data_IF_696834088016
#
_entry.id   IF_696834088016
#
_cell.length_a   1.000
_cell.length_b   1.000
_cell.length_c   1.000
_cell.angle_alpha   90.00
_cell.angle_beta   90.00
_cell.angle_gamma   90.00
#
_symmetry.space_group_name_H-M   'P 1'
#
loop_
_entity.id
_entity.type
_entity.pdbx_description
1 polymer ?
#
# COMPACT_ATOMS: atom_id res chain seq x y z
N UNK A 1 56.70 -42.32 22.97
CA UNK A 1 56.16 -43.56 22.65
C UNK A 1 54.84 -43.51 23.30
N UNK A 2 54.11 -43.58 22.84
CA UNK A 2 52.52 -43.37 22.87
C UNK A 2 51.87 -44.64 23.82
N UNK A 3 50.60 -44.44 24.80
CA UNK A 3 49.53 -45.14 24.88
C UNK A 3 48.63 -44.53 26.15
N UNK A 4 47.47 -44.31 26.16
CA UNK A 4 46.34 -44.65 25.54
C UNK A 4 45.64 -45.69 26.61
N UNK A 5 45.06 -45.79 27.65
CA UNK A 5 43.60 -45.22 27.34
C UNK A 5 43.23 -45.74 28.15
N UNK A 6 41.83 -44.87 28.80
CA UNK A 6 40.23 -45.63 29.11
C UNK A 6 40.04 -46.50 30.74
N UNK A 7 39.24 -45.69 31.23
CA UNK A 7 38.37 -45.95 31.85
C UNK A 7 37.01 -45.08 31.71
N UNK A 8 35.81 -45.61 31.39
CA UNK A 8 34.81 -44.62 30.77
C UNK A 8 33.48 -44.20 32.59
N UNK A 9 32.41 -43.68 31.50
CA UNK A 9 31.31 -43.15 32.58
C UNK A 9 30.87 -42.75 34.12
N UNK A 10 30.67 -41.50 33.83
CA UNK A 10 29.24 -40.58 33.80
C UNK A 10 29.22 -39.66 33.48
N UNK A 11 28.05 -39.50 32.88
CA UNK A 11 27.85 -38.21 32.31
C UNK A 11 26.72 -37.56 33.66
N UNK A 12 27.44 -35.98 34.48
CA UNK A 12 26.66 -35.57 34.78
C UNK A 12 27.02 -34.15 34.71
N UNK A 13 26.17 -33.59 33.99
CA UNK A 13 26.22 -31.83 33.53
C UNK A 13 26.13 -30.85 34.70
N UNK A 14 26.74 -30.38 35.52
CA UNK A 14 26.92 -29.21 36.13
C UNK A 14 27.30 -27.92 35.59
N UNK A 15 26.41 -26.95 34.99
CA UNK A 15 26.53 -26.20 34.73
C UNK A 15 26.83 -24.74 35.83
N UNK A 16 27.84 -24.71 35.68
CA UNK A 16 28.26 -23.30 36.40
C UNK A 16 30.01 -22.58 36.23
N UNK A 17 30.29 -21.83 35.34
CA UNK A 17 31.62 -20.83 35.56
C UNK A 17 32.27 -21.56 34.25
N UNK A 18 33.20 -20.62 33.41
CA UNK A 18 34.11 -20.74 32.43
C UNK A 18 34.44 -21.22 30.82
N UNK A 19 34.35 -20.47 30.12
CA UNK A 19 34.95 -21.09 28.85
C UNK A 19 35.10 -22.43 28.12
N UNK A 20 33.97 -22.61 27.42
CA UNK A 20 34.32 -23.92 26.49
C UNK A 20 34.96 -23.48 25.24
N UNK A 21 36.28 -23.65 25.36
CA UNK A 21 36.97 -23.66 24.10
C UNK A 21 36.32 -25.21 22.86
N UNK A 22 35.50 -24.92 22.33
CA UNK A 22 35.91 -26.08 21.16
C UNK A 22 36.81 -26.09 20.65
N UNK A 23 37.89 -27.01 20.45
CA UNK A 23 38.68 -27.61 19.47
C UNK A 23 37.67 -28.37 18.62
N UNK A 24 38.03 -28.40 17.12
CA UNK A 24 37.24 -29.40 16.64
C UNK A 24 36.16 -30.14 16.41
N UNK A 25 35.43 -28.91 15.25
CA UNK A 25 34.75 -28.87 13.90
C UNK A 25 34.95 -27.58 13.38
N UNK A 26 35.39 -27.38 11.94
CA UNK A 26 35.43 -26.26 11.17
C UNK A 26 33.72 -26.10 10.92
N UNK A 27 33.41 -24.92 11.92
CA UNK A 27 32.08 -24.32 11.65
C UNK A 27 32.77 -23.27 10.65
N UNK A 28 32.58 -23.91 9.31
CA UNK A 28 32.55 -22.64 8.41
C UNK A 28 31.82 -21.18 9.21
N UNK A 29 32.13 -20.34 9.77
CA UNK A 29 32.10 -19.28 10.67
C UNK A 29 30.89 -19.07 9.61
N UNK A 30 29.39 -18.97 9.77
CA UNK A 30 28.84 -18.09 9.86
C UNK A 30 28.81 -16.83 10.18
N UNK A 31 30.02 -16.12 9.59
CA UNK A 31 30.16 -14.49 9.75
C UNK A 31 28.73 -13.97 10.05
N UNK A 32 28.29 -14.02 10.41
CA UNK A 32 27.06 -12.75 10.72
C UNK A 32 27.59 -11.83 10.31
N UNK A 33 27.57 -11.13 9.11
CA UNK A 33 27.26 -9.53 8.47
C UNK A 33 27.00 -8.45 9.65
N UNK A 34 28.22 -7.85 9.74
CA UNK A 34 28.03 -6.96 11.09
C UNK A 34 26.73 -6.29 10.64
N UNK A 35 26.25 -6.12 12.01
CA UNK A 35 24.61 -5.48 11.73
C UNK A 35 24.59 -4.11 10.51
N UNK A 36 25.85 -3.66 11.22
CA UNK A 36 26.05 -2.60 10.49
C UNK A 36 25.77 -2.79 8.86
N UNK A 37 26.70 -3.77 8.26
CA UNK A 37 27.00 -3.63 7.11
C UNK A 37 25.38 -4.19 6.30
N UNK A 38 24.77 -4.59 6.67
CA UNK A 38 23.63 -5.01 6.42
C UNK A 38 22.56 -3.87 5.77
N UNK A 39 22.38 -4.61 4.56
CA UNK A 39 21.38 -3.55 3.91
C UNK A 39 20.04 -4.56 3.24
N UNK A 40 19.05 -3.50 3.15
CA UNK A 40 17.79 -4.57 2.35
C UNK A 40 17.58 -3.49 1.30
N UNK A 41 17.05 -4.72 0.49
CA UNK A 41 16.46 -3.77 -1.04
C UNK A 41 15.32 -4.09 -1.69
N UNK A 42 15.06 -3.28 -2.46
CA UNK A 42 13.30 -3.41 -2.76
C UNK A 42 13.83 -4.07 -4.08
N UNK A 43 13.42 -5.56 -4.38
CA UNK A 43 14.17 -6.17 -5.04
C UNK A 43 12.99 -6.64 -6.33
N UNK A 44 11.65 -6.32 -6.03
CA UNK A 44 10.44 -6.31 -6.79
C UNK A 44 9.26 -5.46 -6.64
N UNK A 45 8.46 -5.16 -7.28
CA UNK A 45 7.26 -4.31 -6.87
C UNK A 45 6.38 -4.33 -8.03
N UNK A 46 5.05 -5.36 -7.55
CA UNK A 46 4.09 -5.28 -8.68
C UNK A 46 3.08 -4.80 -8.04
N UNK A 47 1.70 -4.62 -9.14
CA UNK A 47 0.28 -4.55 -8.75
C UNK A 47 -0.13 -5.64 -9.28
N UNK A 48 -1.82 -5.25 -8.71
CA UNK A 48 -3.01 -6.19 -9.29
C UNK A 48 -4.46 -5.56 -8.97
N UNK A 49 -5.02 -5.86 -10.43
CA UNK A 49 -6.52 -4.70 -10.30
C UNK A 49 -7.59 -5.73 -10.26
N UNK A 50 -8.56 -5.61 -9.82
CA UNK A 50 -9.87 -6.45 -10.34
C UNK A 50 -9.65 -6.38 -11.84
N UNK A 51 -10.51 -7.36 -12.51
CA UNK A 51 -11.10 -7.33 -13.60
C UNK A 51 -11.58 -6.40 -14.52
N UNK A 52 -12.68 -5.47 -13.56
CA UNK A 52 -13.59 -4.69 -14.14
C UNK A 52 -13.01 -3.42 -13.92
N UNK A 53 -12.64 -3.11 -14.77
CA UNK A 53 -12.31 -1.24 -15.27
C UNK A 53 -13.91 -0.71 -15.01
N UNK A 54 -13.65 0.81 -14.34
CA UNK A 54 -14.89 1.54 -14.42
C UNK A 54 -14.27 3.12 -14.99
N UNK A 55 -15.24 3.65 -15.78
CA UNK A 55 -14.88 4.83 -16.40
C UNK A 55 -15.50 5.77 -15.60
N UNK A 56 -15.14 7.02 -14.71
CA UNK A 56 -15.77 8.01 -14.21
C UNK A 56 -16.92 8.19 -14.68
N UNK A 57 -17.50 8.06 -15.91
CA UNK A 57 -18.64 8.48 -16.38
C UNK A 57 -19.63 7.45 -16.19
N UNK A 58 -19.91 6.00 -16.35
CA UNK A 58 -19.86 5.13 -15.39
C UNK A 58 -20.67 5.29 -14.04
N UNK A 59 -19.64 5.58 -12.96
CA UNK A 59 -19.44 5.85 -11.90
C UNK A 59 -20.45 6.44 -11.66
N UNK A 60 -20.71 7.72 -12.51
CA UNK A 60 -21.19 9.04 -12.21
C UNK A 60 -22.67 9.09 -12.29
N UNK A 61 -23.10 7.93 -13.62
CA UNK A 61 -24.46 7.41 -14.05
C UNK A 61 -24.66 6.71 -12.84
N UNK A 62 -23.97 5.80 -12.38
CA UNK A 62 -24.98 4.50 -11.39
C UNK A 62 -24.95 5.47 -10.00
N UNK A 63 -23.74 6.22 -9.54
CA UNK A 63 -23.73 6.95 -8.97
C UNK A 63 -25.22 7.82 -8.37
N UNK A 64 -25.84 8.73 -9.44
CA UNK A 64 -26.89 9.59 -9.61
C UNK A 64 -27.98 8.44 -8.97
N UNK A 65 -28.19 7.38 -9.89
CA UNK A 65 -29.04 6.05 -10.07
C UNK A 65 -29.23 5.70 -8.31
N UNK A 66 -28.11 5.25 -8.16
CA UNK A 66 -28.60 5.27 -6.58
C UNK A 66 -28.75 6.29 -5.27
N UNK A 67 -28.58 7.65 -5.14
CA UNK A 67 -28.92 8.91 -4.63
C UNK A 67 -30.53 9.59 -5.14
N UNK A 68 -31.03 8.81 -6.91
CA UNK A 68 -32.21 9.05 -6.69
C UNK A 68 -33.00 7.47 -5.97
N UNK A 69 -32.61 6.42 -5.69
CA UNK A 69 -32.95 5.45 -5.61
C UNK A 69 -33.45 5.28 -4.22
N UNK A 70 -32.40 6.28 -3.27
CA UNK A 70 -32.32 6.68 -1.73
C UNK A 70 -33.14 8.22 -1.54
N UNK A 71 -33.63 8.91 -2.42
CA UNK A 71 -33.68 9.73 -2.20
C UNK A 71 -33.32 10.57 -1.44
N UNK A 72 -31.84 10.72 -1.55
CA UNK A 72 -31.01 11.70 -0.88
C UNK A 72 -30.72 12.22 -1.88
N UNK A 73 -31.12 13.21 -2.38
CA UNK A 73 -30.38 14.32 -3.44
C UNK A 73 -30.05 15.61 -3.27
N UNK A 74 -30.40 16.25 -2.03
CA UNK A 74 -30.66 17.73 -1.53
C UNK A 74 -29.51 17.50 -0.70
N UNK A 75 -28.54 18.54 0.20
CA UNK A 75 -28.24 18.91 1.36
C UNK A 75 -29.58 19.47 2.15
N UNK A 76 -29.36 19.82 3.02
CA UNK A 76 -30.38 20.66 4.15
C UNK A 76 -30.14 21.68 3.77
N UNK A 77 -29.61 22.81 3.15
CA UNK A 77 -30.12 23.82 2.82
C UNK A 77 -30.10 23.69 1.13
N UNK A 78 -30.64 22.50 0.95
CA UNK A 78 -31.50 22.30 -0.34
C UNK A 78 -30.61 22.39 -2.00
N UNK A 79 -29.62 23.04 -1.53
CA UNK A 79 -28.81 22.70 -2.94
C UNK A 79 -28.25 21.07 -3.17
N UNK A 80 -28.02 21.05 -4.61
CA UNK A 80 -28.04 19.74 -5.10
C UNK A 80 -26.66 18.96 -4.76
N UNK A 81 -26.87 17.77 -3.98
CA UNK A 81 -25.54 16.77 -3.89
C UNK A 81 -24.80 16.13 -4.95
N UNK A 82 -25.87 15.96 -6.07
CA UNK A 82 -25.27 15.32 -7.22
C UNK A 82 -24.43 16.40 -8.20
N UNK A 83 -25.05 17.94 -8.05
CA UNK A 83 -24.30 18.71 -8.57
C UNK A 83 -22.76 18.83 -7.87
N UNK A 84 -22.58 18.91 -6.94
CA UNK A 84 -21.70 19.15 -5.99
C UNK A 84 -20.35 17.53 -6.15
N UNK A 85 -21.11 16.64 -6.13
CA UNK A 85 -20.09 15.26 -6.66
C UNK A 85 -20.14 15.41 -7.74
N UNK A 86 -20.62 15.86 -9.13
CA UNK A 86 -20.22 15.77 -10.67
C UNK A 86 -18.97 16.95 -10.08
N UNK A 87 -19.01 18.24 -9.48
CA UNK A 87 -17.83 18.61 -9.58
C UNK A 87 -16.41 18.23 -9.20
N UNK A 88 -17.07 17.58 -8.07
CA UNK A 88 -15.83 16.36 -7.41
C UNK A 88 -15.32 15.70 -8.16
N UNK A 89 -15.70 14.81 -9.17
CA UNK A 89 -15.80 13.99 -10.41
C UNK A 89 -15.03 14.76 -11.05
N UNK A 90 -15.72 15.70 -11.51
CA UNK A 90 -15.05 16.19 -13.17
C UNK A 90 -13.61 16.82 -12.52
N UNK A 91 -13.55 17.23 -11.22
CA UNK A 91 -12.27 17.69 -10.76
C UNK A 91 -11.29 17.22 -10.47
N UNK A 92 -11.65 15.44 -10.34
CA UNK A 92 -10.68 14.58 -9.42
C UNK A 92 -9.33 14.17 -10.43
N UNK A 93 -9.11 14.47 -11.72
CA UNK A 93 -7.81 14.21 -12.68
C UNK A 93 -7.96 13.09 -12.78
N UNK A 94 -9.23 11.79 -12.25
CA UNK A 94 -9.24 10.49 -13.00
C UNK A 94 -10.53 10.27 -13.76
N UNK A 95 -9.75 9.14 -14.91
CA UNK A 95 -10.22 8.66 -15.93
C UNK A 95 -10.81 7.31 -15.67
N UNK A 96 -10.10 6.35 -14.95
CA UNK A 96 -10.84 5.19 -15.14
C UNK A 96 -10.33 4.58 -13.20
N UNK A 97 -11.45 4.20 -12.77
CA UNK A 97 -11.09 2.85 -11.44
C UNK A 97 -11.05 1.62 -11.83
N UNK A 98 -10.88 0.78 -10.87
CA UNK A 98 -11.18 -0.64 -11.20
C UNK A 98 -12.29 -0.83 -9.99
N UNK A 99 -13.27 -1.88 -10.13
CA UNK A 99 -13.72 -2.81 -8.57
C UNK A 99 -14.10 -4.00 -8.56
N UNK A 100 -14.42 -4.04 -7.32
CA UNK A 100 -14.62 -5.94 -7.51
C UNK A 100 -16.54 -6.02 -7.69
N UNK A 101 -17.17 -4.62 -7.09
CA UNK A 101 -18.45 -4.24 -7.30
C UNK A 101 -18.97 -4.23 -8.37
N UNK A 102 -19.91 -5.33 -8.67
CA UNK A 102 -20.47 -4.82 -10.06
C UNK A 102 -21.62 -3.60 -10.32
N UNK A 103 -21.84 -3.11 -9.78
CA UNK A 103 -23.06 -1.94 -9.53
C UNK A 103 -22.56 -0.73 -10.55
N UNK A 104 -21.14 -0.30 -10.29
CA UNK A 104 -20.54 0.38 -10.88
C UNK A 104 -20.43 0.33 -12.35
N UNK A 105 -20.65 -0.94 -13.23
CA UNK A 105 -20.45 -1.16 -14.73
C UNK A 105 -21.89 -1.19 -15.09
N UNK A 106 -22.10 0.10 -15.91
CA UNK A 106 -23.62 0.55 -16.10
C UNK A 106 -24.01 0.67 -17.84
N UNK A 107 -24.73 0.41 -18.25
CA UNK A 107 -25.18 0.97 -19.83
C UNK A 107 -25.38 2.59 -19.64
N UNK A 108 -26.20 2.47 -21.11
CA UNK A 108 -26.41 3.94 -21.03
C UNK A 108 -27.13 4.50 -20.17
N UNK A 109 -28.29 4.00 -19.96
CA UNK A 109 -29.35 3.90 -18.48
C UNK A 109 -28.94 4.12 -17.35
N UNK A 110 -27.80 3.93 -16.92
CA UNK A 110 -27.30 3.51 -15.50
C UNK A 110 -27.86 1.91 -15.05
N UNK A 111 -28.10 1.27 -16.18
CA UNK A 111 -28.30 -0.27 -15.41
C UNK A 111 -27.19 -1.06 -15.29
N UNK A 112 -27.04 -1.62 -14.18
CA UNK A 112 -25.48 -2.85 -14.26
C UNK A 112 -25.71 -3.63 -15.08
N UNK A 113 -24.46 -3.67 -16.15
CA UNK A 113 -24.61 -4.53 -17.26
C UNK A 113 -24.22 -5.72 -16.27
N UNK A 114 -24.91 -7.21 -16.78
CA UNK A 114 -24.51 -8.35 -16.34
C UNK A 114 -24.36 -9.79 -17.44
N UNK A 115 -23.10 -9.06 -17.30
CA UNK A 115 -21.92 -10.57 -18.16
C UNK A 115 -21.39 -11.15 -17.86
N UNK A 116 -20.07 -12.14 -17.97
CA UNK A 116 -19.08 -12.80 -17.53
C UNK A 116 -18.30 -12.50 -15.80
N UNK A 117 -18.38 -11.00 -15.74
CA UNK A 117 -17.75 -10.44 -14.94
C UNK A 117 -18.98 -10.02 -13.53
N UNK A 118 -20.72 -10.16 -13.65
CA UNK A 118 -21.82 -10.23 -12.74
C UNK A 118 -21.85 -11.22 -12.02
N UNK A 119 -21.89 -10.86 -10.40
CA UNK A 119 -22.30 -11.77 -9.85
C UNK A 119 -23.15 -11.29 -8.56
N UNK A 120 -24.50 -12.02 -8.47
CA UNK A 120 -25.24 -11.35 -7.64
C UNK A 120 -24.95 -11.19 -6.33
N UNK A 121 -24.03 -11.91 -6.03
CA UNK A 121 -23.54 -11.64 -4.35
C UNK A 121 -22.96 -10.46 -3.86
N UNK A 122 -22.30 -10.12 -5.24
CA UNK A 122 -21.13 -8.84 -5.24
C UNK A 122 -22.25 -7.77 -5.77
N UNK A 123 -23.19 -7.38 -5.91
CA UNK A 123 -23.58 -6.51 -6.36
C UNK A 123 -24.38 -5.83 -4.71
N UNK A 124 -23.70 -5.23 -4.01
CA UNK A 124 -24.11 -5.06 -2.92
C UNK A 124 -24.48 -3.28 -3.17
N UNK A 125 -24.64 -2.60 -4.06
CA UNK A 125 -25.10 -1.27 -4.12
C UNK A 125 -26.29 -1.73 -4.86
N UNK A 126 -27.00 -2.84 -4.86
CA UNK A 126 -28.59 -2.91 -6.08
C UNK A 126 -29.54 -2.59 -5.33
N UNK A 127 -30.65 -2.63 -5.40
CA UNK A 127 -31.87 -1.94 -5.01
C UNK A 127 -32.44 -3.14 -3.50
N UNK A 128 -31.63 -4.37 -3.78
CA UNK A 128 -31.89 -5.52 -2.92
C UNK A 128 -31.79 -4.71 -1.47
N UNK A 129 -30.48 -3.93 -1.33
CA UNK A 129 -29.83 -2.86 -0.07
C UNK A 129 -30.44 -1.87 -0.29
N UNK A 130 -31.20 -1.05 -1.02
CA UNK A 130 -31.93 0.41 -1.31
C UNK A 130 -30.68 1.00 -1.49
N UNK A 131 -29.74 0.70 -2.37
CA UNK A 131 -28.25 1.23 -2.44
C UNK A 131 -27.30 1.68 -1.60
N UNK A 132 -27.54 1.21 -0.40
CA UNK A 132 -26.87 1.17 0.68
C UNK A 132 -26.66 0.57 1.75
N UNK A 133 -25.80 -0.81 1.47
CA UNK A 133 -25.66 -1.91 1.68
C UNK A 133 -24.99 -1.30 3.70
N UNK A 134 -25.48 -2.23 4.28
CA UNK A 134 -25.12 -2.54 6.00
C UNK A 134 -23.38 -3.00 5.76
N UNK A 135 -22.70 -2.18 7.07
CA UNK A 135 -20.91 -3.20 6.81
C UNK A 135 -21.17 -4.21 6.95
N UNK A 136 -21.97 -5.06 7.61
CA UNK A 136 -22.00 -6.38 7.50
C UNK A 136 -21.58 -6.94 5.62
N UNK A 137 -22.37 -6.41 5.09
CA UNK A 137 -22.80 -6.73 3.37
C UNK A 137 -21.34 -6.19 2.49
N UNK A 138 -20.78 -5.34 3.39
CA UNK A 138 -19.55 -4.70 2.48
C UNK A 138 -18.37 -5.74 2.97
N UNK A 139 -18.23 -6.16 4.59
CA UNK A 139 -17.12 -6.97 4.53
C UNK A 139 -17.61 -8.16 4.32
N UNK A 140 -18.42 -8.56 3.90
CA UNK A 140 -18.53 -9.69 3.06
C UNK A 140 -18.14 -9.74 1.54
N UNK A 141 -18.52 -8.62 1.09
CA UNK A 141 -17.80 -8.47 0.01
C UNK A 141 -16.23 -8.48 -0.09
N UNK A 142 -15.79 -7.88 0.62
CA UNK A 142 -14.41 -7.72 1.16
C UNK A 142 -13.47 -8.80 1.31
N UNK A 143 -14.13 -10.01 2.09
CA UNK A 143 -13.91 -11.17 2.41
C UNK A 143 -13.64 -11.76 1.23
N UNK A 144 -14.40 -11.88 0.66
CA UNK A 144 -14.96 -12.85 -0.81
C UNK A 144 -14.00 -12.70 -1.66
N UNK A 145 -13.17 -11.12 -2.10
CA UNK A 145 -12.38 -10.68 -2.95
C UNK A 145 -11.41 -10.04 -2.51
N UNK A 146 -10.95 -9.86 -1.21
CA UNK A 146 -9.21 -9.32 -0.91
C UNK A 146 -8.46 -10.72 -1.17
N UNK A 147 -8.33 -12.06 -0.58
CA UNK A 147 -7.94 -13.27 -1.68
C UNK A 147 -7.34 -12.92 -2.66
N UNK A 148 -8.01 -12.90 -3.80
CA UNK A 148 -7.71 -12.96 -5.19
C UNK A 148 -6.24 -11.83 -5.19
N UNK A 149 -6.90 -10.42 -4.75
CA UNK A 149 -5.99 -9.35 -4.90
C UNK A 149 -4.58 -9.35 -4.23
N UNK A 150 -4.53 -9.99 -3.03
CA UNK A 150 -3.56 -10.16 -2.18
C UNK A 150 -2.61 -11.16 -2.90
N UNK A 151 -3.61 -12.87 -3.54
CA UNK A 151 -2.53 -13.56 -3.88
C UNK A 151 -1.91 -12.94 -5.50
N UNK A 152 -2.53 -12.34 -6.35
CA UNK A 152 -2.42 -11.93 -7.56
C UNK A 152 -1.05 -10.88 -7.90
N UNK A 153 -1.39 -10.02 -6.22
CA UNK A 153 -0.09 -9.09 -6.48
C UNK A 153 0.96 -9.58 -5.83
N UNK A 154 0.85 -10.72 -4.99
CA UNK A 154 1.78 -11.31 -4.29
C UNK A 154 2.71 -12.60 -4.90
N UNK A 155 1.96 -12.55 -6.06
CA UNK A 155 2.58 -13.87 -7.43
C UNK A 155 3.06 -13.26 -8.18
N UNK A 156 2.40 -11.91 -8.70
CA UNK A 156 3.40 -11.10 -9.55
C UNK A 156 4.78 -10.55 -9.17
N UNK A 157 5.07 -9.96 -7.97
CA UNK A 157 5.71 -9.72 -6.92
C UNK A 157 6.88 -10.68 -7.28
N UNK A 158 7.14 -12.16 -6.78
CA UNK A 158 7.31 -12.89 -6.40
C UNK A 158 8.59 -13.71 -8.06
N UNK A 159 7.22 -14.02 -8.78
CA UNK A 159 7.62 -14.38 -10.49
C UNK A 159 8.53 -12.84 -10.68
N UNK A 160 8.26 -11.56 -10.96
CA UNK A 160 9.27 -10.88 -11.17
C UNK A 160 10.60 -10.62 -10.46
N UNK A 161 10.56 -11.26 -8.79
CA UNK A 161 11.64 -11.21 -8.19
C UNK A 161 12.70 -12.53 -9.16
N UNK A 162 11.73 -13.34 -9.70
CA UNK A 162 12.26 -14.56 -10.08
C UNK A 162 13.40 -15.27 -8.60
N UNK A 163 13.64 -15.01 -7.51
CA UNK A 163 14.31 -15.60 -6.29
C UNK A 163 13.15 -17.43 -5.65
N UNK A 164 13.97 -17.49 -4.91
CA UNK A 164 13.48 -18.87 -4.49
C UNK A 164 12.24 -18.82 -3.18
N UNK A 165 11.14 -19.00 -3.87
CA UNK A 165 9.82 -18.84 -2.63
C UNK A 165 9.98 -19.22 -1.41
N UNK A 166 10.98 -20.51 -1.49
CA UNK A 166 10.84 -21.22 0.26
C UNK A 166 11.36 -20.32 0.78
N UNK A 167 12.69 -19.36 -0.06
CA UNK A 167 13.79 -18.24 1.03
C UNK A 167 12.47 -17.13 2.09
N UNK A 168 11.13 -16.97 1.09
CA UNK A 168 10.28 -15.90 1.94
C UNK A 168 9.79 -16.39 3.39
N UNK A 169 10.65 -15.30 4.28
CA UNK A 169 10.70 -15.77 5.57
C UNK A 169 9.64 -14.98 6.54
N UNK A 170 9.18 -14.15 5.94
CA UNK A 170 8.18 -12.97 6.22
C UNK A 170 6.84 -12.49 4.85
N UNK A 171 5.99 -12.53 5.54
CA UNK A 171 5.08 -11.68 5.09
C UNK A 171 4.09 -10.62 6.25
N UNK A 172 4.07 -9.48 5.05
CA UNK A 172 3.44 -8.24 5.78
C UNK A 172 2.30 -7.87 5.08
N UNK A 173 0.99 -7.83 5.43
CA UNK A 173 0.31 -7.46 4.55
C UNK A 173 -0.38 -5.97 5.48
N UNK A 174 -0.94 -5.02 4.51
CA UNK A 174 -1.74 -4.28 4.95
C UNK A 174 -3.05 -3.83 4.39
N UNK A 175 -3.91 -3.50 5.26
CA UNK A 175 -5.41 -3.10 4.69
C UNK A 175 -6.20 -1.84 5.55
N UNK A 176 -7.03 -1.03 4.80
CA UNK A 176 -7.06 -0.23 5.80
C UNK A 176 -9.19 -0.40 5.36
N UNK A 177 -9.63 -1.13 4.30
CA UNK A 177 -10.85 -1.09 3.74
C UNK A 177 -11.45 -2.13 4.47
N UNK A 178 -11.39 -3.18 5.19
CA UNK A 178 -11.45 -4.17 5.60
C UNK A 178 -10.87 -5.23 7.04
N UNK A 179 -11.41 -6.44 7.37
CA UNK A 179 -10.24 -6.93 8.01
C UNK A 179 -11.11 -8.58 8.36
N UNK A 180 -10.48 -10.07 8.34
CA UNK A 180 -11.22 -11.21 8.93
C UNK A 180 -9.94 -11.70 9.42
N UNK A 181 -10.64 -12.70 10.71
CA UNK A 181 -9.38 -13.76 11.03
C UNK A 181 -10.32 -15.47 10.35
N UNK A 182 -9.13 -16.01 10.13
CA UNK A 182 -8.06 -15.85 9.65
C UNK A 182 -7.62 -14.95 8.40
N UNK A 183 -6.52 -13.94 8.97
CA UNK A 183 -5.94 -12.70 8.26
C UNK A 183 -4.85 -13.14 6.69
N UNK A 184 -5.76 -12.09 6.22
CA UNK A 184 -5.12 -12.36 4.27
C UNK A 184 -3.74 -12.96 3.97
N UNK A 185 -2.99 -12.61 5.29
CA UNK A 185 -1.48 -13.25 4.88
C UNK A 185 -1.75 -14.68 5.04
N UNK A 186 -2.28 -15.44 5.98
CA UNK A 186 -2.82 -16.50 5.96
C UNK A 186 -2.98 -16.88 4.62
N UNK A 187 -3.76 -16.47 4.12
CA UNK A 187 -4.37 -17.03 3.02
C UNK A 187 -3.63 -16.75 1.90
N UNK A 188 -2.49 -15.67 1.28
CA UNK A 188 -1.32 -15.97 1.04
C UNK A 188 -0.24 -17.05 1.47
N UNK A 189 -0.17 -17.09 2.53
CA UNK A 189 0.95 -18.22 2.41
C UNK A 189 0.88 -19.65 2.58
N UNK A 190 -0.39 -19.99 2.38
CA UNK A 190 -0.96 -21.28 2.10
C UNK A 190 -1.34 -21.54 0.66
N UNK A 191 -1.86 -20.57 -0.03
CA UNK A 191 -2.44 -20.06 -1.51
C UNK A 191 -0.94 -20.44 -2.45
N UNK A 192 0.20 -19.31 -2.11
CA UNK A 192 0.82 -19.91 -2.68
C UNK A 192 2.25 -20.57 -2.42
N UNK A 193 1.98 -21.38 -0.89
CA UNK A 193 2.77 -22.63 -0.89
C UNK A 193 3.89 -22.43 -0.40
N UNK A 194 3.78 -20.94 0.48
CA UNK A 194 4.88 -20.48 1.33
C UNK A 194 5.08 -21.05 2.42
N UNK A 195 6.33 -21.45 3.11
CA UNK A 195 7.06 -22.04 4.12
C UNK A 195 5.96 -21.68 5.55
N UNK A 196 5.30 -22.87 5.59
CA UNK A 196 4.59 -23.18 7.50
C UNK A 196 5.21 -22.39 8.46
N UNK A 197 6.54 -21.82 8.69
CA UNK A 197 7.17 -21.14 9.39
C UNK A 197 7.43 -19.58 8.89
N UNK A 198 6.52 -19.17 7.80
CA UNK A 198 6.81 -17.95 7.17
C UNK A 198 6.33 -17.11 8.64
N UNK A 199 6.79 -16.16 9.12
CA UNK A 199 6.12 -15.03 9.95
C UNK A 199 5.29 -14.10 9.61
N UNK A 200 4.14 -13.89 10.27
CA UNK A 200 3.20 -12.91 9.47
C UNK A 200 3.02 -11.70 10.71
N UNK A 201 2.45 -10.70 9.63
CA UNK A 201 2.42 -9.23 10.33
C UNK A 201 1.27 -8.93 9.80
N UNK A 202 0.25 -8.34 10.41
CA UNK A 202 -0.83 -7.48 9.84
C UNK A 202 -1.12 -6.27 10.16
N UNK A 203 -1.14 -4.73 9.31
CA UNK A 203 -0.87 -3.74 9.98
C UNK A 203 -2.39 -3.24 9.26
N UNK A 204 -3.16 -3.18 10.18
CA UNK A 204 -4.96 -2.73 9.53
C UNK A 204 -5.27 -1.64 10.30
N UNK A 205 -6.04 -0.92 9.60
CA UNK A 205 -6.90 0.46 10.06
C UNK A 205 -5.77 1.47 9.84
N UNK A 206 -4.92 1.20 9.79
CA UNK A 206 -3.56 2.46 9.53
C UNK A 206 -3.70 3.80 8.37
N UNK A 207 -4.62 3.37 7.72
CA UNK A 207 -4.85 4.39 6.25
C UNK A 207 -3.77 4.56 5.16
N UNK A 208 -4.10 5.77 4.41
CA UNK A 208 -2.91 5.50 2.93
C UNK A 208 -1.44 5.40 3.65
N UNK A 209 -0.87 5.72 4.23
CA UNK A 209 0.16 5.89 4.72
C UNK A 209 0.91 4.33 4.79
N UNK A 210 0.09 2.95 5.04
CA UNK A 210 0.53 2.74 5.72
C UNK A 210 1.38 0.95 4.84
N UNK A 211 0.97 1.20 2.81
CA UNK A 211 1.83 0.55 2.69
C UNK A 211 3.74 1.15 2.80
N UNK A 212 3.79 2.36 2.83
CA UNK A 212 4.89 2.81 3.27
C UNK A 212 5.64 2.06 4.61
N UNK A 213 4.70 2.29 5.73
CA UNK A 213 4.64 1.59 6.83
C UNK A 213 5.09 -0.06 6.51
N UNK A 214 4.77 -0.84 5.94
CA UNK A 214 4.54 -2.40 6.03
C UNK A 214 5.98 -2.37 4.84
N UNK A 215 6.16 -1.41 3.95
CA UNK A 215 7.54 -1.53 3.41
C UNK A 215 9.06 -1.47 4.10
N UNK A 216 8.62 -0.16 5.82
CA UNK A 216 9.64 0.32 6.37
C UNK A 216 10.28 -0.87 7.54
N UNK A 217 8.66 -1.52 8.40
CA UNK A 217 8.77 -2.38 8.71
C UNK A 217 9.40 -3.75 8.18
N UNK A 218 9.16 -4.16 6.87
CA UNK A 218 9.95 -4.98 6.08
C UNK A 218 11.47 -4.66 6.05
N UNK A 219 11.95 -3.71 5.92
CA UNK A 219 13.55 -3.40 5.90
C UNK A 219 13.99 -3.52 7.45
N UNK A 220 12.96 -2.94 8.44
CA UNK A 220 13.51 -3.31 9.52
C UNK A 220 13.81 -4.78 10.00
N UNK A 221 13.06 -5.59 9.25
CA UNK A 221 13.28 -7.48 9.52
C UNK A 221 14.09 -7.37 8.81
N UNK A 222 14.54 -7.18 7.54
CA UNK A 222 15.50 -7.88 6.80
C UNK A 222 16.87 -7.04 7.46
N UNK A 223 17.00 -6.00 8.01
CA UNK A 223 17.94 -5.48 8.50
C UNK A 223 18.64 -6.24 9.70
N UNK A 224 17.57 -6.44 10.36
CA UNK A 224 17.69 -7.48 11.83
C UNK A 224 18.27 -8.89 11.84
N UNK A 225 18.29 -9.46 10.69
CA UNK A 225 19.08 -10.65 10.35
C UNK A 225 19.35 -11.26 9.25
N UNK A 226 20.77 -11.85 8.67
CA UNK A 226 20.99 -12.01 7.54
C UNK A 226 19.63 -13.35 7.00
N UNK A 227 19.96 -13.43 5.64
CA UNK A 227 18.84 -13.85 4.72
C UNK A 227 17.59 -13.96 5.29
N UNK A 228 17.12 -12.90 5.14
CA UNK A 228 15.95 -12.57 5.12
C UNK A 228 15.20 -11.42 4.33
N UNK A 229 13.83 -12.40 3.66
CA UNK A 229 13.44 -12.09 2.34
C UNK A 229 11.59 -11.58 2.89
N UNK A 230 10.92 -10.75 2.98
CA UNK A 230 9.85 -10.02 3.61
C UNK A 230 9.16 -9.96 2.29
N UNK A 231 8.01 -10.94 2.16
CA UNK A 231 6.77 -10.21 1.27
C UNK A 231 5.85 -8.96 1.62
N UNK A 232 5.63 -8.14 1.05
CA UNK A 232 4.93 -6.98 1.43
C UNK A 232 3.97 -6.68 0.64
N UNK A 233 2.78 -6.66 0.97
CA UNK A 233 1.33 -6.94 0.52
C UNK A 233 0.79 -5.66 1.05
N UNK A 234 -0.03 -4.65 0.25
CA UNK A 234 -0.89 -3.91 0.51
C UNK A 234 -1.93 -4.09 -0.55
N UNK A 235 -3.23 -3.94 -0.25
CA UNK A 235 -4.61 -4.61 -0.77
C UNK A 235 -5.84 -3.43 -0.54
N UNK A 236 -6.52 -3.22 -1.08
CA UNK A 236 -7.87 -2.38 -0.77
C UNK A 236 -9.13 -2.74 -1.76
N UNK A 237 -10.20 -2.72 -1.19
CA UNK A 237 -11.65 -2.36 -1.48
C UNK A 237 -12.17 -1.10 -1.09
N UNK A 238 -11.49 0.00 -1.51
CA UNK A 238 -12.22 1.61 -1.15
C UNK A 238 -14.08 1.35 -1.85
N UNK A 239 -14.14 1.27 -2.97
CA UNK A 239 -15.09 1.24 -3.80
C UNK A 239 -16.50 1.02 -3.00
N UNK A 240 -16.52 -0.49 -2.20
CA UNK A 240 -17.58 -1.32 -1.21
C UNK A 240 -17.70 -0.38 -0.18
N UNK A 241 -17.00 0.68 0.01
CA UNK A 241 -17.29 1.68 1.29
C UNK A 241 -18.33 2.94 0.82
N UNK A 242 -18.82 2.77 -0.76
CA UNK A 242 -19.79 4.13 -0.95
C UNK A 242 -21.06 4.26 -0.32
N UNK A 243 -20.70 5.33 0.19
CA UNK A 243 -22.29 6.10 0.83
C UNK A 243 -23.31 6.84 0.05
N UNK A 244 -24.40 6.25 -0.11
CA UNK A 244 -25.03 6.91 -1.02
C UNK A 244 -26.26 7.79 -0.05
N UNK A 245 -25.85 7.89 1.15
CA UNK A 245 -27.26 8.84 1.89
C UNK A 245 -26.44 10.21 2.12
N UNK A 246 -25.19 10.10 2.71
CA UNK A 246 -24.24 10.76 3.47
C UNK A 246 -24.80 12.34 2.83
N UNK A 247 -24.76 13.26 3.49
CA UNK A 247 -24.63 14.93 2.89
C UNK A 247 -23.60 15.40 4.00
N UNK A 248 -22.63 15.13 4.58
CA UNK A 248 -21.66 15.67 5.01
C UNK A 248 -20.50 15.78 3.92
N UNK A 249 -20.56 16.84 3.64
CA UNK A 249 -19.45 17.72 2.50
C UNK A 249 -18.05 16.54 2.47
N UNK A 250 -17.36 16.84 3.72
CA UNK A 250 -16.44 15.89 3.65
C UNK A 250 -16.29 14.78 3.94
N UNK A 251 -17.29 13.72 4.03
CA UNK A 251 -17.22 12.03 3.86
C UNK A 251 -17.81 12.10 2.17
N UNK A 252 -18.27 13.13 1.07
CA UNK A 252 -18.16 13.12 -0.18
C UNK A 252 -17.40 12.91 -1.17
N UNK A 253 -16.06 14.02 -0.49
CA UNK A 253 -14.52 13.60 -1.18
C UNK A 253 -13.91 12.66 -1.29
N UNK A 254 -14.00 11.70 -0.27
CA UNK A 254 -13.16 10.29 -0.70
C UNK A 254 -14.22 9.28 -1.08
N UNK A 255 -15.70 9.49 -1.24
CA UNK A 255 -16.34 8.71 -2.58
C UNK A 255 -15.89 8.44 -3.93
N UNK A 256 -15.66 9.94 -4.57
CA UNK A 256 -15.01 10.46 -5.60
C UNK A 256 -13.66 10.00 -6.20
N UNK A 257 -12.75 9.45 -5.07
CA UNK A 257 -11.41 9.30 -5.15
C UNK A 257 -11.57 7.33 -5.47
N UNK A 258 -11.62 7.23 -4.00
CA UNK A 258 -11.49 5.40 -3.84
C UNK A 258 -11.49 4.57 -5.06
N UNK A 259 -10.75 3.23 -5.14
CA UNK A 259 -10.29 2.62 -5.87
C UNK A 259 -10.62 1.21 -5.83
N UNK A 260 -10.57 0.32 -5.82
CA UNK A 260 -10.49 -1.01 -5.37
C UNK A 260 -8.80 -1.80 -6.53
N UNK A 261 -7.89 -2.37 -5.70
CA UNK A 261 -6.30 -3.15 -6.14
C UNK A 261 -5.65 -3.55 -4.79
N UNK A 262 -4.34 -3.61 -5.72
CA UNK A 262 -3.48 -4.51 -4.85
C UNK A 262 -2.30 -4.49 -5.26
N UNK A 263 -1.00 -4.13 -4.49
CA UNK A 263 0.07 -3.71 -4.88
C UNK A 263 1.33 -5.09 -3.56
N UNK A 264 2.49 -5.51 -4.13
CA UNK A 264 3.38 -6.26 -3.78
C UNK A 264 5.06 -6.36 -4.04
N UNK A 265 5.40 -6.07 -3.12
CA UNK A 265 7.32 -5.69 -3.06
C UNK A 265 8.09 -7.27 -2.32
N UNK A 266 8.83 -7.74 -3.08
CA UNK A 266 9.97 -8.24 -1.86
C UNK A 266 10.89 -7.22 -1.59
N UNK A 267 10.95 -7.49 -0.06
CA UNK A 267 12.43 -6.90 0.54
C UNK A 267 13.21 -7.99 0.86
N UNK A 268 14.59 -7.60 0.75
CA UNK A 268 16.03 -8.78 1.30
C UNK A 268 16.62 -8.37 1.30
N UNK A 269 17.84 -8.50 1.96
CA UNK A 269 19.41 -8.36 2.09
C UNK A 269 20.01 -9.50 1.07
N UNK A 270 19.16 -10.31 0.54
CA UNK A 270 20.07 -11.34 -0.66
C UNK A 270 19.81 -11.14 -1.84
N UNK A 271 20.36 -9.98 -2.27
CA UNK A 271 20.60 -9.88 -3.91
C UNK A 271 21.58 -10.57 -4.68
N UNK A 272 21.35 -12.04 -4.72
CA UNK A 272 22.05 -12.12 -6.07
C UNK A 272 21.40 -11.93 -7.38
N UNK A 273 22.54 -10.93 -8.34
CA UNK A 273 22.72 -10.06 -9.58
C UNK A 273 21.23 -10.22 -9.78
N UNK A 274 20.47 -9.22 -10.07
CA UNK A 274 19.27 -9.55 -10.42
C UNK A 274 19.50 -10.17 -11.58
N UNK A 275 18.88 -11.24 -12.21
CA UNK A 275 18.62 -11.97 -13.83
C UNK A 275 17.97 -10.73 -14.44
N UNK A 276 18.45 -10.07 -15.31
CA UNK A 276 17.84 -8.68 -16.11
C UNK A 276 16.44 -9.45 -16.47
N UNK A 277 15.67 -8.62 -16.25
CA UNK A 277 14.10 -8.95 -16.40
C UNK A 277 13.68 -9.60 -17.01
N UNK A 278 13.27 -10.98 -17.62
CA UNK A 278 12.91 -11.44 -18.78
C UNK A 278 11.48 -10.35 -18.73
N UNK A 279 11.64 -9.76 -19.89
CA UNK A 279 11.29 -8.67 -20.62
C UNK A 279 9.47 -9.46 -21.11
N UNK A 280 9.01 -10.30 -20.39
CA UNK A 280 7.83 -10.83 -21.01
C UNK A 280 6.51 -10.43 -19.76
N UNK A 281 7.06 -9.81 -18.83
CA UNK A 281 5.57 -8.80 -18.07
C UNK A 281 5.32 -7.74 -18.91
N UNK A 282 4.28 -7.57 -19.59
CA UNK A 282 3.90 -5.96 -20.64
C UNK A 282 4.21 -5.07 -20.14
N UNK A 283 3.91 -4.82 -18.88
CA UNK A 283 3.79 -3.19 -18.00
C UNK A 283 4.19 -3.55 -16.99
N UNK A 284 5.43 -2.25 -16.72
CA UNK A 284 6.06 -1.85 -16.07
C UNK A 284 6.53 -2.54 -14.92
N UNK A 285 7.71 -3.23 -15.18
CA UNK A 285 8.55 -3.57 -13.94
C UNK A 285 9.91 -3.20 -13.77
N UNK A 286 10.08 -2.55 -12.83
CA UNK A 286 10.70 -1.34 -11.77
C UNK A 286 12.18 -2.54 -12.66
N UNK A 287 13.33 -1.49 -13.09
CA UNK A 287 14.36 -1.71 -13.55
C UNK A 287 15.44 -1.81 -12.02
N UNK A 288 15.98 -2.99 -12.42
CA UNK A 288 17.14 -2.50 -11.40
C UNK A 288 16.26 -3.23 -9.84
N UNK A 289 17.40 -3.26 -9.28
CA UNK A 289 17.34 -3.72 -7.22
C UNK A 289 17.38 -1.89 -7.00
N UNK A 290 16.71 -1.81 -5.88
CA UNK A 290 16.56 -0.68 -4.78
C UNK A 290 17.14 -0.71 -3.78
N UNK A 291 18.11 0.25 -3.07
CA UNK A 291 19.05 -0.01 -1.79
C UNK A 291 17.85 0.81 -0.78
N UNK A 292 17.27 0.27 0.22
CA UNK A 292 16.37 1.08 1.50
C UNK A 292 17.40 1.65 2.24
N UNK A 293 17.82 3.20 2.09
CA UNK A 293 18.64 4.07 2.91
C UNK A 293 18.74 4.23 4.41
N UNK A 294 17.74 5.16 4.31
CA UNK A 294 17.15 5.78 5.26
C UNK A 294 15.45 5.99 5.58
N UNK A 295 14.41 5.33 6.21
CA UNK A 295 13.37 5.74 6.87
C UNK A 295 12.98 5.97 7.60
N UNK A 296 11.74 6.52 7.91
CA UNK A 296 10.77 6.83 9.06
C UNK A 296 10.18 7.69 9.25
N UNK A 297 9.23 8.00 10.48
CA UNK A 297 7.79 8.23 10.20
C UNK A 297 7.93 9.76 11.10
N UNK A 298 7.04 10.83 10.71
CA UNK A 298 6.36 11.94 11.49
C UNK A 298 5.47 12.19 11.95
N UNK A 299 4.44 12.04 12.85
CA UNK A 299 3.82 12.41 13.26
C UNK A 299 3.25 14.06 13.12
N UNK A 300 2.54 14.57 12.77
CA UNK A 300 2.17 16.25 12.46
C UNK A 300 1.19 16.57 13.62
N UNK A 301 1.80 17.57 14.56
CA UNK A 301 0.98 17.86 15.98
C UNK A 301 -0.57 18.50 15.65
N UNK A 302 -1.55 17.96 16.33
CA UNK A 302 -2.82 18.81 15.96
C UNK A 302 -3.78 18.56 15.34
N UNK A 303 -3.44 17.29 14.27
CA UNK A 303 -4.06 17.02 13.63
C UNK A 303 -4.98 15.82 13.38
N UNK A 304 -5.66 15.46 14.72
CA UNK A 304 -6.46 14.11 15.07
C UNK A 304 -7.53 13.85 14.13
N UNK A 305 -8.21 15.49 14.03
CA UNK A 305 -9.35 15.02 13.37
C UNK A 305 -9.57 15.59 11.96
N UNK A 306 -8.57 15.81 11.06
CA UNK A 306 -8.40 16.00 9.53
C UNK A 306 -8.96 14.69 8.79
N UNK A 307 -8.75 13.83 9.35
CA UNK A 307 -9.35 12.10 8.17
C UNK A 307 -9.10 11.20 9.34
N UNK A 308 -10.62 10.94 9.49
CA UNK A 308 -11.36 9.69 10.15
C UNK A 308 -11.96 8.72 9.40
N UNK A 309 -11.87 7.38 9.92
CA UNK A 309 -12.45 6.48 9.64
C UNK A 309 -13.37 5.40 10.82
N UNK A 310 -13.84 5.94 11.23
CA UNK A 310 -14.90 5.14 11.96
C UNK A 310 -16.43 3.82 11.52
N UNK A 311 -15.91 3.42 12.83
CA UNK A 311 -17.46 2.75 12.36
C UNK A 311 -18.53 3.92 12.37
N UNK A 312 -20.22 3.80 12.25
CA UNK A 312 -20.79 4.69 11.94
C UNK A 312 -21.81 4.49 13.13
N UNK A 313 -21.59 5.45 14.24
CA UNK A 313 -22.73 5.77 14.78
C UNK A 313 -23.94 6.11 14.71
N UNK A 314 -24.48 6.58 12.70
CA UNK A 314 -25.76 6.89 13.06
C UNK A 314 -26.01 5.57 11.62
N UNK A 315 -27.23 4.75 12.54
CA UNK A 315 -27.33 3.57 11.61
C UNK A 315 -27.80 3.40 9.89
N UNK A 316 -28.24 4.87 10.00
CA UNK A 316 -28.51 4.79 8.23
C UNK A 316 -27.39 5.19 7.28
N UNK A 317 -26.10 5.14 8.10
CA UNK A 317 -24.92 4.99 7.02
C UNK A 317 -24.37 4.27 6.90
N UNK A 318 -23.54 3.37 6.07
CA UNK A 318 -23.76 1.90 5.79
C UNK A 318 -22.57 1.39 6.11
N UNK A 319 -22.15 1.93 7.24
CA UNK A 319 -21.32 0.87 8.38
C UNK A 319 -20.18 1.74 8.96
N UNK A 320 -19.68 3.09 8.10
CA UNK A 320 -18.30 3.65 8.43
C UNK A 320 -18.77 5.09 8.51
N UNK A 321 -18.07 5.71 8.77
CA UNK A 321 -18.45 7.51 8.60
C UNK A 321 -17.00 7.21 7.86
N UNK A 322 -16.29 8.29 7.21
CA UNK A 322 -15.09 8.64 6.74
C UNK A 322 -15.30 10.22 6.70
N UNK A 323 -14.47 10.91 7.33
CA UNK A 323 -14.03 12.07 7.20
C UNK A 323 -12.80 12.71 6.83
N UNK A 324 -12.89 13.41 5.23
CA UNK A 324 -11.48 14.35 5.31
C UNK A 324 -11.54 15.75 4.98
N UNK A 325 -11.44 16.34 5.79
CA UNK A 325 -11.48 17.67 6.29
C UNK A 325 -10.68 18.55 5.36
N UNK A 326 -11.21 19.31 4.57
CA UNK A 326 -10.50 20.19 3.76
C UNK A 326 -9.06 20.88 4.14
N UNK A 327 -8.84 20.97 5.05
CA UNK A 327 -7.84 21.42 5.70
C UNK A 327 -6.47 21.08 5.91
N UNK A 328 -6.57 19.37 5.45
CA UNK A 328 -5.77 18.53 5.44
C UNK A 328 -4.24 18.21 4.72
N UNK A 329 -4.66 19.24 3.09
CA UNK A 329 -3.91 18.80 2.61
C UNK A 329 -3.14 20.44 2.70
N UNK A 330 -3.78 21.62 3.30
CA UNK A 330 -2.63 23.10 3.24
C UNK A 330 -1.99 22.69 5.05
N UNK A 331 -2.46 21.90 5.70
CA UNK A 331 -1.60 21.30 6.79
C UNK A 331 -0.35 20.60 6.28
N UNK A 332 -0.47 19.69 5.48
CA UNK A 332 0.60 18.90 5.24
C UNK A 332 1.67 20.00 4.35
N UNK A 333 0.90 20.13 3.44
CA UNK A 333 2.01 21.16 2.83
C UNK A 333 2.56 22.24 3.66
N UNK A 334 1.94 22.75 4.37
CA UNK A 334 2.64 23.83 5.46
C UNK A 334 3.55 23.02 6.45
N UNK A 335 3.55 21.86 6.72
CA UNK A 335 4.35 21.29 7.71
C UNK A 335 5.71 20.69 6.97
N UNK A 336 5.27 20.48 5.58
CA UNK A 336 6.23 19.81 4.99
C UNK A 336 7.44 21.05 4.79
N UNK A 337 6.79 22.15 4.39
CA UNK A 337 7.23 23.26 4.18
C UNK A 337 8.44 23.85 5.05
N UNK A 338 7.67 23.96 5.73
CA UNK A 338 8.18 24.76 7.50
C UNK A 338 8.92 23.93 8.80
N UNK A 339 8.70 22.65 8.38
CA UNK A 339 9.15 21.98 9.30
C UNK A 339 9.65 20.41 8.51
N UNK A 340 9.00 19.58 8.28
CA UNK A 340 9.16 18.61 8.16
C UNK A 340 10.74 18.58 6.95
N UNK A 341 10.16 19.28 5.59
CA UNK A 341 10.91 18.92 4.52
C UNK A 341 12.05 19.29 4.54
N UNK A 342 12.61 20.97 5.26
CA UNK A 342 14.03 21.18 5.57
C UNK A 342 15.10 20.25 5.78
N UNK A 343 14.45 19.58 6.89
CA UNK A 343 15.16 18.11 7.47
C UNK A 343 15.12 17.12 6.89
N UNK A 344 14.26 16.94 6.14
CA UNK A 344 14.01 15.72 4.76
C UNK A 344 15.00 15.99 3.95
N UNK A 345 15.63 16.87 3.64
CA UNK A 345 16.01 17.70 2.67
C UNK A 345 17.74 17.61 3.05
N UNK A 346 17.99 18.04 4.21
CA UNK A 346 19.16 17.79 4.51
C UNK A 346 19.75 16.18 5.08
N UNK A 347 18.70 15.70 5.25
CA UNK A 347 19.22 13.87 5.76
C UNK A 347 19.12 13.83 4.94
N UNK A 348 18.65 13.84 3.73
CA UNK A 348 18.34 13.08 2.09
C UNK A 348 19.98 13.30 1.55
N UNK A 349 19.96 14.53 1.43
CA UNK A 349 21.62 14.61 1.03
C UNK A 349 23.25 14.33 1.40
N UNK A 350 22.62 14.53 2.82
CA UNK A 350 23.68 13.40 4.01
C UNK A 350 23.73 11.95 3.70
N UNK A 351 22.61 11.52 3.33
CA UNK A 351 22.23 10.08 3.15
C UNK A 351 22.84 9.49 1.65
N UNK A 352 22.25 9.94 0.74
CA UNK A 352 21.99 9.77 -0.47
C UNK A 352 23.03 10.62 -1.20
N UNK A 353 23.63 11.77 -1.07
CA UNK A 353 24.51 12.44 -1.38
C UNK A 353 24.77 13.05 -2.44
N UNK A 354 23.03 13.35 -2.97
CA UNK A 354 22.82 13.60 -4.43
C UNK A 354 21.68 14.70 -3.46
N UNK A 355 20.90 15.77 -4.51
CA UNK A 355 20.14 16.92 -4.55
C UNK A 355 18.58 17.23 -4.76
N UNK A 356 18.86 15.94 -5.99
CA UNK A 356 17.65 15.76 -6.37
C UNK A 356 17.25 14.33 -6.99
N UNK A 357 16.35 14.03 -6.23
CA UNK A 357 15.50 12.47 -6.57
C UNK A 357 14.44 12.28 -7.39
N UNK A 358 14.07 11.15 -7.85
CA UNK A 358 12.92 11.03 -8.47
C UNK A 358 11.80 11.05 -7.08
N UNK A 359 10.53 11.52 -7.15
CA UNK A 359 9.34 10.82 -6.61
C UNK A 359 8.42 10.27 -6.31
N UNK A 360 8.53 9.52 -5.34
CA UNK A 360 6.93 8.51 -5.48
C UNK A 360 6.01 9.00 -3.90
N UNK A 361 5.28 9.85 -4.41
CA UNK A 361 4.46 10.68 -3.18
C UNK A 361 2.96 10.00 -3.50
N UNK A 362 2.98 9.61 -2.32
CA UNK A 362 1.22 9.04 -2.37
C UNK A 362 0.08 9.58 -3.22
N UNK A 363 -0.33 9.27 -4.27
CA UNK A 363 -1.18 9.67 -4.90
C UNK A 363 -2.44 9.57 -4.38
N UNK A 364 -3.09 10.57 -3.62
CA UNK A 364 -4.53 10.31 -2.55
C UNK A 364 -5.76 11.61 -3.30
N UNK A 365 -5.16 12.34 -4.60
CA UNK A 365 -6.11 13.32 -4.95
C UNK A 365 -5.51 14.20 -5.89
N UNK A 366 -5.67 14.51 -6.55
CA UNK A 366 -5.45 15.72 -7.62
C UNK A 366 -4.69 17.08 -6.90
N UNK A 367 -5.60 18.05 -6.27
CA UNK A 367 -5.06 18.40 -5.68
C UNK A 367 -4.07 18.58 -4.38
N UNK A 368 -3.86 17.11 -3.72
CA UNK A 368 -3.06 17.17 -2.85
C UNK A 368 -1.42 17.01 -3.55
N UNK A 369 -1.47 16.04 -4.41
CA UNK A 369 -0.41 16.08 -5.75
C UNK A 369 0.19 17.30 -6.08
N UNK A 370 -0.66 18.42 -6.58
CA UNK A 370 -0.43 19.83 -6.70
C UNK A 370 0.52 20.28 -5.50
N UNK A 371 -0.49 20.73 -4.52
CA UNK A 371 0.42 20.96 -2.96
C UNK A 371 1.72 20.36 -2.82
N UNK A 372 1.87 18.89 -3.15
CA UNK A 372 2.81 18.44 -2.55
C UNK A 372 4.03 18.91 -3.63
N UNK A 373 3.54 18.85 -4.93
CA UNK A 373 4.73 19.20 -6.11
C UNK A 373 5.21 20.92 -5.71
N UNK A 374 4.41 21.62 -5.32
CA UNK A 374 4.28 22.84 -4.84
C UNK A 374 5.40 23.02 -3.96
N UNK A 375 4.89 22.32 -2.54
CA UNK A 375 5.82 22.57 -1.97
C UNK A 375 7.46 22.06 -1.98
N UNK A 376 7.68 20.97 -2.69
CA UNK A 376 8.91 20.20 -2.43
C UNK A 376 9.72 21.27 -4.20
N UNK A 377 8.71 21.49 -4.78
CA UNK A 377 9.50 22.67 -5.73
C UNK A 377 9.92 24.36 -5.01
N UNK A 378 9.39 24.43 -4.22
CA UNK A 378 9.68 25.83 -3.77
C UNK A 378 10.93 25.21 -2.54
N UNK A 379 10.77 24.26 -2.20
CA UNK A 379 12.13 23.67 -0.86
C UNK A 379 13.45 22.91 -2.44
N UNK A 380 13.35 23.32 -3.52
CA UNK A 380 14.22 23.03 -4.46
C UNK A 380 14.25 21.77 -4.86
N UNK A 381 13.61 21.19 -4.57
CA UNK A 381 13.40 19.40 -5.54
C UNK A 381 12.54 19.90 -6.59
N UNK A 382 13.07 19.30 -7.74
CA UNK A 382 12.27 19.36 -8.38
C UNK A 382 11.95 18.26 -9.52
N UNK A 383 10.44 18.31 -10.09
CA UNK A 383 9.98 16.94 -10.33
C UNK A 383 8.89 17.50 -11.22
N UNK A 384 8.45 17.15 -12.26
CA UNK A 384 6.85 17.27 -12.06
C UNK A 384 5.71 16.97 -12.22
N UNK A 385 5.70 15.46 -11.34
CA UNK A 385 5.09 14.32 -10.81
C UNK A 385 4.02 13.86 -12.36
N UNK A 386 4.58 13.72 -13.35
CA UNK A 386 3.69 13.08 -14.49
C UNK A 386 3.26 11.39 -14.21
N UNK A 387 3.86 10.78 -13.36
CA UNK A 387 3.71 9.48 -12.88
C UNK A 387 2.67 9.45 -12.02
N UNK A 388 2.81 10.67 -11.12
CA UNK A 388 1.90 10.49 -9.92
C UNK A 388 0.16 11.15 -10.53
N UNK A 389 0.32 12.22 -11.45
CA UNK A 389 -0.66 12.45 -12.10
C UNK A 389 -1.40 11.29 -12.91
N UNK A 390 -0.27 10.42 -13.99
CA UNK A 390 -1.20 9.26 -14.55
C UNK A 390 -1.49 8.20 -13.58
N UNK A 391 -0.68 7.79 -12.71
CA UNK A 391 -1.21 6.65 -11.88
C UNK A 391 -2.90 7.06 -11.02
N UNK A 392 -3.04 8.62 -10.53
CA UNK A 392 -3.95 8.66 -10.26
C UNK A 392 -5.57 9.15 -11.11
N UNK A 393 -4.65 9.01 -12.57
CA UNK A 393 -5.70 9.01 -13.40
C UNK A 393 -6.06 7.34 -14.11
N UNK A 394 -5.07 6.78 -13.81
CA UNK A 394 -5.50 5.53 -14.36
C UNK A 394 -5.94 4.47 -13.49
N UNK A 395 -6.44 4.66 -11.97
CA UNK A 395 -6.46 3.39 -11.06
C UNK A 395 -7.21 4.45 -9.77
N UNK A 396 -7.44 5.54 -10.05
CA UNK A 396 -8.04 6.52 -8.75
C UNK A 396 -6.69 6.71 -7.39
N UNK A 397 -7.55 6.52 -6.06
CA UNK A 397 -7.23 6.33 -4.86
C UNK A 397 -6.84 5.23 -4.46
N UNK A 398 -6.11 4.10 -4.22
CA UNK A 398 -5.79 3.00 -3.68
C UNK A 398 -5.87 2.75 -2.31
N UNK A 399 -5.52 3.94 -1.74
CA UNK A 399 -5.37 4.50 -0.01
C UNK A 399 -3.90 3.58 -0.19
N UNK A 400 -3.65 2.63 0.67
CA UNK A 400 -2.34 2.18 0.66
C UNK A 400 -1.97 1.69 0.10
N UNK A 401 -2.30 1.12 -1.41
CA UNK A 401 -1.36 0.99 -2.27
C UNK A 401 -0.96 1.54 -3.33
N UNK A 402 -1.86 2.71 -3.45
CA UNK A 402 -1.21 3.85 -4.40
C UNK A 402 0.63 4.24 -4.81
N UNK A 403 1.05 3.32 -3.45
CA UNK A 403 2.65 4.11 -3.35
C UNK A 403 3.15 2.53 -4.37
N UNK A 404 2.62 1.56 -4.29
CA UNK A 404 3.30 0.82 -4.60
C UNK A 404 2.85 0.68 -6.73
N UNK A 405 1.97 1.14 -7.13
CA UNK A 405 1.61 1.38 -8.36
C UNK A 405 2.52 2.75 -8.99
N UNK A 406 2.90 3.56 -8.00
CA UNK A 406 3.66 4.35 -8.63
C UNK A 406 5.23 4.33 -8.59
N UNK A 407 5.38 3.47 -7.28
CA UNK A 407 6.88 2.80 -7.62
C UNK A 407 6.94 1.79 -8.72
N UNK A 408 6.17 1.10 -8.69
CA UNK A 408 6.31 0.17 -10.26
C UNK A 408 6.18 1.31 -11.44
N UNK A 409 5.44 1.94 -11.59
CA UNK A 409 5.86 2.99 -12.91
C UNK A 409 7.32 3.91 -12.75
N UNK A 410 7.31 4.45 -11.79
CA UNK A 410 8.41 5.61 -10.83
C UNK A 410 9.86 4.99 -11.47
N UNK A 411 9.99 3.41 -10.58
CA UNK A 411 11.32 3.01 -10.74
C UNK A 411 11.67 2.15 -11.90
N UNK A 412 10.31 2.28 -13.05
CA UNK A 412 10.45 1.90 -14.53
C UNK A 412 10.66 2.81 -15.71
N UNK A 413 10.28 3.77 -15.65
CA UNK A 413 10.51 5.09 -16.02
C UNK A 413 11.65 6.15 -15.84
N UNK A 414 12.12 5.81 -14.85
CA UNK A 414 13.32 7.13 -14.22
C UNK A 414 14.44 7.03 -14.54
N UNK A 415 15.09 7.85 -14.92
CA UNK A 415 16.73 8.12 -15.22
C UNK A 415 17.17 8.31 -14.01
N UNK A 416 16.87 9.11 -12.89
CA UNK A 416 17.33 9.47 -11.71
C UNK A 416 17.75 7.73 -10.99
N UNK A 417 18.80 7.79 -10.60
CA UNK A 417 19.55 6.57 -9.83
C UNK A 417 19.27 6.83 -8.10
N UNK A 418 18.17 7.80 -7.51
CA UNK A 418 18.21 7.77 -6.36
C UNK A 418 16.18 8.61 -6.27
N UNK A 419 15.61 7.75 -5.36
CA UNK A 419 14.33 8.00 -5.65
C UNK A 419 13.65 8.00 -4.07
N UNK A 420 12.90 9.57 -3.87
CA UNK A 420 12.27 9.65 -2.49
C UNK A 420 11.12 9.43 -2.46
N UNK A 421 10.46 8.36 -1.38
CA UNK A 421 9.42 7.84 -1.40
C UNK A 421 8.79 8.82 0.12
N UNK A 422 7.23 9.06 -0.17
CA UNK A 422 6.62 9.75 1.24
C UNK A 422 4.57 9.16 0.84
N UNK A 423 4.63 8.54 2.17
CA UNK A 423 3.08 8.75 2.23
C UNK A 423 2.72 9.26 3.37
N UNK A 424 0.95 9.51 3.46
CA UNK A 424 0.14 10.28 4.80
C UNK A 424 -0.59 9.98 4.66
N UNK A 425 -1.57 10.08 5.50
CA UNK A 425 -3.45 9.52 6.07
C UNK A 425 -3.68 9.60 7.43
N UNK A 426 -4.00 9.24 8.20
CA UNK A 426 -4.88 9.22 9.60
C UNK A 426 -3.51 9.89 10.49
N UNK A 427 -3.74 10.59 11.43
CA UNK A 427 -2.97 11.17 12.28
C UNK A 427 -3.08 12.58 12.73
N UNK A 428 -2.44 13.31 11.58
CA UNK A 428 -1.97 12.85 10.01
C UNK A 428 -0.43 12.62 10.37
N UNK A 429 -0.23 11.25 9.62
CA UNK A 429 0.97 10.33 9.73
C UNK A 429 1.89 10.46 8.40
N UNK A 430 2.99 10.55 8.31
CA UNK A 430 3.89 10.78 7.30
C UNK A 430 5.01 9.74 7.87
N UNK A 431 4.68 8.79 6.51
CA UNK A 431 5.83 7.97 6.05
C UNK A 431 6.77 8.53 5.62
N UNK A 432 8.09 7.95 5.45
CA UNK A 432 8.68 8.80 4.29
C UNK A 432 10.19 7.13 4.36
N UNK A 433 10.87 7.61 2.93
CA UNK A 433 11.65 6.36 2.55
C UNK A 433 12.72 6.65 1.53
N UNK A 434 14.64 6.74 1.74
CA UNK A 434 14.98 6.86 0.52
C UNK A 434 15.66 5.61 -0.20
N UNK A 435 15.79 5.53 -1.54
CA UNK A 435 15.76 4.58 -2.29
C UNK A 435 17.71 4.89 -3.18
N UNK A 436 18.51 4.12 -3.86
CA UNK A 436 19.31 4.07 -4.42
C UNK A 436 19.51 2.98 -5.35
N UNK A 437 19.39 3.36 -6.64
CA UNK A 437 19.29 2.03 -7.60
C UNK A 437 20.51 1.77 -7.53
N UNK A 438 20.71 0.01 -7.32
CA UNK A 438 22.13 -0.47 -7.37
C UNK A 438 22.62 -0.77 -8.93
N UNK A 439 23.54 0.23 -9.31
CA UNK A 439 24.47 0.54 -10.20
C UNK A 439 25.55 -0.87 -10.32
N UNK A 440 25.12 -1.78 -11.16
CA UNK A 440 26.14 -3.05 -11.32
C UNK A 440 27.03 -2.47 -12.41
#
# INVERSE_FOLDING_TARGET
MASDDNRGLATTLVVGGAGLALAGYMAKALTATDPSERKAYIASVSTYNPKMAVSMHMFKRFYHKCRHGTGVTKFADGRSVLEFCDKLLDASGIANRYSVCPSFRVDEDGNTIKDELYREEDDILSEKYGFNPPARVRLAMWRNHMPELAVGAARNAIEQWGGDISTITHVIGTSTSGWCEPGITSTVISTLGLSNHCCKVELSFNGCFSGVTAMRTARDVVLAQPNRTVLVIAMEIGGGHMDTVTTCRESLVPLTLFADGSGAAIITNNVKSSPASKQNHPDYAPVGVWEMKNWGTYLIPDTKKLMIWNESEVPEYGGYTMILDKKAPDMLAKCLLTQLGPTLLMNYLKVCGVSQPAFAVHTGGRRIIDLMKDAFNTLGWRDDFKEHYGVLNDVGNLATVCIFHLLQRQLCTTKRNNCFILGFGPGMTVEYGFLSRVVQ
#
